data_IF_437863785390
#
_entry.id   IF_437863785390
#
_cell.length_a   1.000
_cell.length_b   1.000
_cell.length_c   1.000
_cell.angle_alpha   90.00
_cell.angle_beta   90.00
_cell.angle_gamma   90.00
#
_symmetry.space_group_name_H-M   'P 1'
#
loop_
_entity.id
_entity.type
_entity.pdbx_description
1 polymer ?
#
# COMPACT_ATOMS: atom_id res chain seq x y z
N UNK A 1 20.31 26.81 -13.07
CA UNK A 1 20.02 25.75 -12.68
C UNK A 1 20.50 25.71 -11.08
N UNK A 2 19.52 25.24 -10.12
CA UNK A 2 19.62 24.75 -8.77
C UNK A 2 19.04 23.09 -8.69
N UNK A 3 20.21 22.39 -8.47
CA UNK A 3 19.89 20.90 -7.75
C UNK A 3 19.19 20.87 -6.72
N UNK A 4 17.77 20.86 -7.17
CA UNK A 4 16.87 20.39 -6.24
C UNK A 4 16.88 19.01 -6.16
N UNK A 5 18.10 18.74 -4.84
CA UNK A 5 18.07 17.18 -4.46
C UNK A 5 16.22 16.52 -3.72
N UNK A 6 15.93 16.24 -4.79
CA UNK A 6 14.70 15.64 -4.18
C UNK A 6 15.23 15.04 -2.72
N UNK A 7 15.01 15.04 -2.30
CA UNK A 7 15.09 13.80 -0.22
C UNK A 7 13.87 13.31 -0.67
N UNK A 8 14.31 11.81 -0.56
CA UNK A 8 13.64 10.82 -0.74
C UNK A 8 12.98 10.98 0.75
N UNK A 9 11.91 11.35 1.03
CA UNK A 9 11.27 11.33 1.83
C UNK A 9 10.82 9.58 2.25
N UNK A 10 11.01 8.97 3.16
CA UNK A 10 10.38 8.29 3.03
C UNK A 10 9.16 8.19 3.75
N UNK A 11 8.29 7.60 2.94
CA UNK A 11 6.49 7.68 3.25
C UNK A 11 6.12 6.58 4.37
N UNK A 12 6.75 6.43 5.12
CA UNK A 12 6.18 6.32 6.39
C UNK A 12 4.74 6.73 6.15
N UNK A 13 3.65 6.01 5.52
CA UNK A 13 2.65 6.47 5.73
C UNK A 13 1.77 6.77 7.33
N UNK A 14 1.35 8.14 7.39
CA UNK A 14 1.39 8.84 8.62
C UNK A 14 -0.58 9.32 8.18
N UNK A 15 -1.03 7.64 8.22
CA UNK A 15 -2.51 7.70 8.40
C UNK A 15 -2.69 8.52 9.35
N UNK A 16 -3.96 9.46 9.37
CA UNK A 16 -4.48 9.95 10.11
C UNK A 16 -5.71 9.35 11.03
N UNK A 17 -5.74 8.95 12.37
CA UNK A 17 -6.29 8.58 13.21
C UNK A 17 -7.80 9.09 12.95
N UNK A 18 -8.50 8.24 12.06
CA UNK A 18 -10.06 7.73 12.61
C UNK A 18 -10.26 6.80 12.57
N UNK A 19 -10.27 6.47 13.96
CA UNK A 19 -10.44 4.86 14.28
C UNK A 19 -12.07 4.93 14.35
N UNK A 20 -12.72 4.40 13.43
CA UNK A 20 -13.99 4.07 12.86
C UNK A 20 -14.34 3.00 13.58
N UNK A 21 -15.57 3.01 14.04
CA UNK A 21 -16.02 1.38 15.10
C UNK A 21 -15.86 0.39 14.11
N UNK A 22 -15.35 -0.78 14.70
CA UNK A 22 -15.20 -2.28 14.17
C UNK A 22 -16.78 -2.67 13.55
N UNK A 23 -16.79 -2.54 12.50
CA UNK A 23 -17.93 -2.55 11.64
C UNK A 23 -18.19 -4.46 12.47
N UNK A 24 -19.08 -4.65 12.84
CA UNK A 24 -19.35 -5.93 13.11
C UNK A 24 -20.03 -7.29 11.66
N UNK A 25 -19.06 -8.05 11.28
CA UNK A 25 -19.90 -8.45 10.14
C UNK A 25 -20.36 -9.48 10.65
N UNK A 26 -21.66 -9.23 10.15
CA UNK A 26 -22.77 -9.67 10.34
C UNK A 26 -23.17 -11.36 10.25
N UNK A 27 -22.56 -12.26 11.35
CA UNK A 27 -22.57 -13.34 11.24
C UNK A 27 -23.44 -13.36 12.74
N UNK A 28 -24.85 -13.22 12.37
CA UNK A 28 -25.84 -13.06 13.13
C UNK A 28 -26.37 -14.10 14.09
N UNK A 29 -25.21 -14.80 14.78
CA UNK A 29 -24.93 -16.16 15.92
C UNK A 29 -24.52 -15.54 17.44
N UNK A 30 -23.24 -14.53 17.44
CA UNK A 30 -22.68 -14.22 18.41
C UNK A 30 -21.82 -12.51 18.46
N UNK A 31 -22.48 -11.56 17.94
CA UNK A 31 -21.90 -9.90 17.84
C UNK A 31 -20.93 -9.72 19.48
N UNK A 32 -21.73 -10.12 20.87
CA UNK A 32 -21.10 -9.79 21.57
C UNK A 32 -20.06 -10.72 22.17
N UNK A 33 -19.29 -11.76 21.46
CA UNK A 33 -18.71 -12.82 22.29
C UNK A 33 -17.63 -12.42 21.27
N UNK A 34 -16.14 -13.17 21.60
CA UNK A 34 -15.10 -13.26 20.85
C UNK A 34 -14.49 -14.50 22.02
N UNK A 35 -14.43 -15.61 21.06
CA UNK A 35 -14.18 -17.08 21.33
C UNK A 35 -12.16 -17.30 20.74
N UNK A 36 -11.23 -17.16 21.69
CA UNK A 36 -10.25 -18.12 21.40
C UNK A 36 -9.59 -18.91 22.12
N UNK A 37 -9.32 -19.84 21.09
CA UNK A 37 -8.87 -21.63 21.48
C UNK A 37 -7.60 -21.44 21.90
N UNK A 38 -7.18 -21.72 22.84
CA UNK A 38 -5.68 -21.62 23.63
C UNK A 38 -5.07 -23.23 23.44
N UNK A 39 -5.60 -24.06 23.82
CA UNK A 39 -5.05 -25.69 23.51
C UNK A 39 -5.92 -26.56 22.91
N UNK A 40 -5.93 -27.81 23.60
CA UNK A 40 -6.88 -28.86 22.76
C UNK A 40 -7.89 -28.86 23.42
N UNK A 41 -9.25 -28.92 23.28
CA UNK A 41 -10.91 -28.65 23.76
C UNK A 41 -11.00 -27.30 24.81
N UNK A 42 -9.17 -26.71 25.17
CA UNK A 42 -9.70 -25.02 25.93
C UNK A 42 -9.82 -24.06 25.24
N UNK A 43 -11.20 -23.01 25.75
CA UNK A 43 -11.08 -21.89 24.97
C UNK A 43 -11.47 -20.56 26.23
N UNK A 44 -11.32 -19.44 25.61
CA UNK A 44 -11.62 -18.34 26.11
C UNK A 44 -11.98 -17.93 25.77
N UNK A 45 -13.36 -17.02 26.72
CA UNK A 45 -14.39 -16.47 25.96
C UNK A 45 -14.73 -15.08 26.46
N UNK A 46 -14.42 -13.97 25.56
CA UNK A 46 -14.65 -12.78 26.00
C UNK A 46 -15.94 -12.12 25.53
N UNK A 47 -16.56 -11.10 26.79
CA UNK A 47 -18.24 -10.89 26.25
C UNK A 47 -17.61 -9.22 26.44
N UNK A 48 -18.22 -8.37 25.47
CA UNK A 48 -18.26 -7.06 25.39
C UNK A 48 -18.48 -6.64 26.58
N UNK A 49 -19.77 -6.88 27.15
CA UNK A 49 -20.85 -6.67 28.14
C UNK A 49 -19.80 -6.15 29.30
N UNK A 50 -18.45 -7.26 29.59
CA UNK A 50 -18.18 -7.66 31.16
C UNK A 50 -16.71 -7.24 30.34
N UNK A 51 -15.91 -7.06 29.59
CA UNK A 51 -14.47 -6.76 29.37
C UNK A 51 -13.48 -5.87 30.67
N UNK A 52 -14.30 -5.31 31.24
CA UNK A 52 -14.02 -4.42 32.30
C UNK A 52 -14.72 -4.85 33.87
N UNK A 53 -15.51 -6.05 33.75
CA UNK A 53 -16.01 -6.06 35.00
C UNK A 53 -16.33 -7.24 35.29
N UNK A 54 -15.92 -7.88 37.05
CA UNK A 54 -16.03 -9.48 36.99
C UNK A 54 -17.45 -9.58 36.64
N UNK A 55 -17.96 -10.67 36.45
CA UNK A 55 -18.88 -11.65 35.91
C UNK A 55 -18.62 -12.96 36.47
N UNK A 56 -20.20 -13.75 36.78
CA UNK A 56 -20.47 -15.24 37.42
C UNK A 56 -20.33 -15.98 35.93
N UNK A 57 -20.19 -16.80 35.64
CA UNK A 57 -20.38 -17.63 34.26
C UNK A 57 -20.62 -19.54 34.92
N UNK A 58 -21.40 -20.08 34.05
CA UNK A 58 -22.06 -21.07 33.73
C UNK A 58 -21.87 -21.56 32.45
N UNK A 59 -21.46 -23.45 32.00
CA UNK A 59 -21.95 -23.87 30.81
C UNK A 59 -22.74 -25.07 30.73
N UNK A 60 -23.13 -24.79 29.86
CA UNK A 60 -24.08 -26.49 29.38
C UNK A 60 -24.12 -26.59 28.16
N UNK A 61 -24.60 -27.86 27.86
CA UNK A 61 -24.68 -28.80 26.07
C UNK A 61 -25.90 -28.43 25.64
N UNK A 62 -26.93 -27.73 26.71
CA UNK A 62 -28.57 -27.12 25.94
C UNK A 62 -28.76 -25.77 26.89
N UNK A 63 -30.08 -25.02 25.65
CA UNK A 63 -30.47 -24.00 26.80
C UNK A 63 -31.35 -24.65 27.84
N UNK A 64 -31.99 -25.41 27.70
CA UNK A 64 -33.00 -25.91 28.59
C UNK A 64 -32.45 -26.38 29.75
N UNK A 65 -32.01 -25.99 30.53
CA UNK A 65 -31.35 -26.31 32.13
C UNK A 65 -32.36 -25.38 33.32
N UNK A 66 -31.97 -26.77 34.38
CA UNK A 66 -32.69 -25.30 35.58
C UNK A 66 -31.12 -24.60 35.85
N UNK A 67 -31.62 -23.12 36.43
CA UNK A 67 -30.34 -22.35 36.42
C UNK A 67 -30.11 -22.74 38.27
N UNK A 68 -30.73 -22.92 38.74
CA UNK A 68 -30.20 -24.12 40.10
C UNK A 68 -29.39 -25.26 39.70
N UNK A 69 -29.28 -25.99 38.51
CA UNK A 69 -28.52 -26.72 38.60
C UNK A 69 -27.32 -26.87 37.84
N UNK A 70 -26.71 -25.15 37.46
CA UNK A 70 -26.01 -24.59 37.12
C UNK A 70 -24.85 -24.28 38.03
N UNK A 71 -23.48 -24.38 37.65
CA UNK A 71 -22.24 -24.07 38.65
C UNK A 71 -21.56 -22.72 38.13
N UNK A 72 -22.29 -21.92 39.04
CA UNK A 72 -21.80 -20.83 38.60
C UNK A 72 -20.15 -20.13 39.36
N UNK A 73 -19.29 -19.88 38.64
CA UNK A 73 -17.86 -19.51 39.26
C UNK A 73 -17.58 -17.97 38.40
N UNK A 74 -16.75 -17.41 38.92
CA UNK A 74 -16.25 -16.24 39.01
C UNK A 74 -15.27 -15.70 37.74
N UNK A 75 -15.57 -14.64 36.68
CA UNK A 75 -14.70 -14.27 35.67
C UNK A 75 -13.08 -14.39 36.41
N UNK A 76 -12.27 -14.70 35.10
CA UNK A 76 -10.94 -14.40 35.56
C UNK A 76 -10.39 -13.07 34.23
N UNK A 77 -9.32 -12.63 34.93
CA UNK A 77 -8.25 -12.01 34.69
C UNK A 77 -7.67 -11.75 33.77
N UNK A 78 -7.47 -11.82 32.12
CA UNK A 78 -6.49 -11.79 31.67
C UNK A 78 -4.92 -11.17 31.59
N UNK A 79 -4.20 -11.26 30.44
CA UNK A 79 -2.92 -10.66 30.54
C UNK A 79 -3.07 -9.22 30.65
N UNK A 80 -4.11 -8.63 29.79
CA UNK A 80 -4.25 -7.35 29.64
C UNK A 80 -5.97 -6.60 30.14
N UNK A 81 -5.59 -7.10 31.54
CA UNK A 81 -7.02 -6.71 32.12
C UNK A 81 -8.34 -6.93 31.95
N UNK A 82 -8.84 -7.50 30.67
CA UNK A 82 -10.08 -8.08 30.30
C UNK A 82 -10.46 -9.30 31.31
N UNK A 83 -11.92 -9.24 31.36
CA UNK A 83 -12.47 -10.28 32.17
C UNK A 83 -12.80 -11.65 31.29
N UNK A 84 -12.46 -12.63 31.66
CA UNK A 84 -12.76 -13.86 30.44
C UNK A 84 -13.81 -15.41 31.17
N UNK A 85 -13.99 -15.63 30.70
CA UNK A 85 -14.72 -17.15 31.05
C UNK A 85 -13.62 -17.85 30.61
N UNK A 86 -13.11 -19.32 31.01
CA UNK A 86 -12.24 -20.37 30.53
C UNK A 86 -14.18 -21.68 30.78
N UNK A 87 -13.15 -22.08 29.64
CA UNK A 87 -14.13 -23.15 28.94
C UNK A 87 -13.44 -24.45 28.37
N UNK A 88 -13.71 -25.89 29.03
CA UNK A 88 -12.87 -27.01 28.81
C UNK A 88 -13.87 -28.04 27.95
N UNK A 89 -13.96 -28.18 27.06
CA UNK A 89 -15.07 -29.12 26.33
C UNK A 89 -14.55 -30.06 24.91
N UNK A 90 -15.33 -30.78 24.95
CA UNK A 90 -14.94 -31.74 23.88
C UNK A 90 -15.99 -31.31 22.81
N UNK A 91 -17.33 -30.70 22.60
CA UNK A 91 -18.13 -29.86 22.42
C UNK A 91 -18.24 -28.93 21.36
N UNK A 92 -18.46 -29.10 19.95
CA UNK A 92 -18.62 -27.68 19.23
C UNK A 92 -19.44 -26.65 19.41
N UNK A 93 -20.18 -26.62 20.17
CA UNK A 93 -21.18 -25.66 20.49
C UNK A 93 -21.31 -25.81 22.40
N UNK A 94 -21.98 -24.58 22.55
CA UNK A 94 -22.42 -24.40 24.22
C UNK A 94 -23.03 -23.03 24.66
N UNK A 95 -24.18 -23.74 25.65
CA UNK A 95 -24.32 -21.96 26.11
C UNK A 95 -24.01 -21.85 27.85
N UNK A 96 -23.22 -20.61 27.13
CA UNK A 96 -22.59 -19.55 28.61
C UNK A 96 -23.88 -18.63 29.12
N UNK A 97 -24.21 -19.46 30.47
CA UNK A 97 -24.74 -18.39 31.61
C UNK A 97 -24.07 -17.47 32.20
N UNK A 98 -24.48 -16.15 32.08
CA UNK A 98 -24.14 -14.97 32.61
C UNK A 98 -24.81 -14.42 33.66
N UNK A 99 -23.91 -14.02 34.87
CA UNK A 99 -24.70 -13.29 35.93
C UNK A 99 -23.91 -11.91 36.44
N UNK A 100 -24.26 -10.57 36.67
CA UNK A 100 -23.58 -9.51 37.15
C UNK A 100 -23.36 -9.74 38.49
N UNK A 101 -24.22 -10.73 39.36
CA UNK A 101 -24.07 -11.25 40.98
C UNK A 101 -24.75 -12.30 40.89
N UNK A 102 -24.31 -12.84 41.91
CA UNK A 102 -25.21 -14.82 42.35
C UNK A 102 -26.60 -14.43 42.75
N UNK A 103 -27.26 -13.28 43.13
CA UNK A 103 -28.51 -13.02 42.76
C UNK A 103 -29.19 -12.16 42.08
N UNK A 104 -28.93 -11.97 40.91
CA UNK A 104 -28.66 -11.78 39.65
C UNK A 104 -29.84 -12.87 38.61
N UNK A 105 -30.56 -12.34 37.76
CA UNK A 105 -31.08 -13.22 37.11
C UNK A 105 -29.91 -13.55 35.81
N UNK A 106 -29.80 -15.07 35.87
CA UNK A 106 -28.77 -15.50 34.08
C UNK A 106 -29.15 -15.12 33.32
N UNK A 107 -28.27 -14.48 32.24
CA UNK A 107 -28.43 -14.01 30.74
C UNK A 107 -27.67 -15.62 29.72
N UNK A 108 -28.40 -16.32 28.77
CA UNK A 108 -27.99 -17.39 28.46
C UNK A 108 -27.37 -16.73 26.69
N UNK A 109 -25.99 -17.09 26.66
CA UNK A 109 -25.40 -16.98 25.01
C UNK A 109 -25.23 -17.92 24.51
N UNK A 110 -25.71 -18.51 22.87
CA UNK A 110 -24.86 -19.45 22.92
C UNK A 110 -23.70 -19.19 22.02
N UNK A 111 -22.61 -20.52 22.14
CA UNK A 111 -21.49 -20.13 21.89
C UNK A 111 -21.02 -21.27 20.84
N UNK A 112 -20.59 -21.02 19.77
CA UNK A 112 -20.09 -21.69 18.61
C UNK A 112 -18.54 -21.67 18.91
N UNK A 113 -17.89 -22.83 19.05
CA UNK A 113 -17.18 -23.28 19.18
C UNK A 113 -15.86 -23.91 17.94
N UNK A 114 -16.91 -23.82 16.91
CA UNK A 114 -15.98 -24.50 15.17
C UNK A 114 -15.57 -22.88 14.71
N UNK A 115 -16.08 -22.12 15.46
CA UNK A 115 -15.51 -20.67 14.60
C UNK A 115 -14.79 -19.70 15.83
N UNK A 116 -14.14 -20.38 16.44
CA UNK A 116 -13.33 -19.95 17.35
C UNK A 116 -11.77 -19.79 17.02
N UNK A 117 -11.31 -18.61 16.90
CA UNK A 117 -9.98 -18.41 16.76
C UNK A 117 -8.77 -18.64 17.64
N UNK A 118 -7.86 -18.93 17.03
CA UNK A 118 -6.42 -19.78 17.75
C UNK A 118 -5.60 -18.52 18.08
N UNK A 119 -5.03 -18.74 18.96
CA UNK A 119 -3.89 -17.47 19.29
C UNK A 119 -2.99 -17.34 18.33
N UNK A 120 -2.70 -18.34 17.13
CA UNK A 120 -1.50 -18.28 15.91
C UNK A 120 -2.61 -17.44 14.74
N UNK A 121 -3.73 -17.73 14.60
CA UNK A 121 -4.62 -16.83 13.57
C UNK A 121 -5.00 -15.53 14.10
N UNK A 122 -4.80 -15.12 15.61
CA UNK A 122 -4.76 -13.82 16.34
C UNK A 122 -3.93 -13.06 16.16
N UNK A 123 -2.61 -13.71 16.13
CA UNK A 123 -1.13 -12.74 15.90
C UNK A 123 -0.65 -13.08 14.47
N UNK A 124 -1.03 -13.72 13.84
CA UNK A 124 -0.62 -13.51 12.14
C UNK A 124 -1.27 -12.66 11.40
N UNK A 125 -2.30 -11.65 12.33
CA UNK A 125 -2.72 -10.42 11.36
C UNK A 125 -1.67 -9.45 11.46
N UNK A 126 -1.04 -9.58 12.40
CA UNK A 126 -0.19 -8.36 12.88
C UNK A 126 0.93 -8.38 11.82
N UNK A 127 0.89 -9.09 11.25
CA UNK A 127 2.29 -9.75 9.99
C UNK A 127 1.90 -9.42 8.90
N UNK A 128 0.65 -9.05 8.64
CA UNK A 128 0.17 -8.68 7.19
C UNK A 128 0.94 -7.81 6.59
N UNK A 129 1.44 -7.42 5.16
CA UNK A 129 1.75 -6.24 4.88
C UNK A 129 3.40 -6.85 4.89
N UNK A 130 4.03 -8.13 5.86
CA UNK A 130 5.48 -8.11 5.89
C UNK A 130 5.52 -9.44 5.98
N UNK A 131 4.35 -10.18 5.41
CA UNK A 131 4.86 -11.57 4.90
C UNK A 131 6.11 -12.01 3.79
N UNK A 132 5.27 -10.95 2.79
CA UNK A 132 5.78 -11.33 1.29
C UNK A 132 6.79 -9.44 1.47
N UNK A 133 8.23 -9.84 1.28
CA UNK A 133 9.19 -8.52 1.58
C UNK A 133 9.32 -7.78 0.39
N UNK A 134 8.86 -6.17 0.04
CA UNK A 134 8.68 -5.65 -1.05
C UNK A 134 9.48 -4.36 -0.56
N UNK A 135 10.01 -3.43 -1.94
CA UNK A 135 10.25 -2.23 -2.05
C UNK A 135 9.06 -1.77 -3.41
N UNK A 136 8.72 -0.95 -2.46
CA UNK A 136 7.19 0.35 -3.11
C UNK A 136 8.07 1.58 -3.49
N UNK A 137 9.05 1.80 -3.19
CA UNK A 137 10.09 2.78 -3.60
C UNK A 137 10.60 3.45 -4.64
N UNK A 138 10.68 2.32 -5.36
CA UNK A 138 10.96 2.43 -7.21
C UNK A 138 9.96 2.98 -7.66
N UNK A 139 10.45 2.87 -9.04
CA UNK A 139 9.92 3.94 -10.42
C UNK A 139 10.44 3.36 -11.55
N UNK A 140 9.90 3.43 -12.32
CA UNK A 140 10.49 2.71 -13.80
C UNK A 140 9.63 3.98 -15.13
N UNK A 141 10.55 4.29 -16.08
CA UNK A 141 10.03 5.32 -16.70
C UNK A 141 9.61 4.60 -18.31
N UNK A 142 9.01 5.09 -18.60
CA UNK A 142 8.72 4.41 -20.21
C UNK A 142 8.94 5.67 -21.08
N UNK A 143 9.61 5.35 -22.36
CA UNK A 143 9.65 6.51 -23.26
C UNK A 143 9.10 6.18 -24.15
N UNK A 144 7.53 7.52 -25.35
CA UNK A 144 6.94 6.73 -25.90
C UNK A 144 7.56 7.77 -26.93
N UNK A 145 7.64 7.80 -28.14
CA UNK A 145 7.83 8.70 -29.37
C UNK A 145 6.70 9.04 -29.94
N UNK A 146 5.92 10.39 -30.06
CA UNK A 146 5.34 10.77 -31.46
C UNK A 146 5.02 11.44 -32.30
N UNK A 147 5.81 11.52 -32.84
CA UNK A 147 6.46 12.12 -34.31
C UNK A 147 7.91 13.07 -33.43
N UNK A 148 7.59 14.38 -33.43
CA UNK A 148 8.71 15.28 -32.71
C UNK A 148 8.44 15.68 -31.45
N UNK A 149 7.65 14.63 -30.52
CA UNK A 149 7.58 14.65 -29.19
C UNK A 149 8.13 13.56 -28.67
N UNK A 150 8.84 13.21 -27.60
CA UNK A 150 9.56 12.73 -26.67
C UNK A 150 8.90 12.68 -25.57
N UNK A 151 7.88 12.00 -24.97
CA UNK A 151 7.18 11.66 -23.73
C UNK A 151 7.61 10.41 -23.25
N UNK A 152 8.29 11.23 -21.79
CA UNK A 152 8.77 10.21 -20.47
C UNK A 152 7.49 10.15 -19.38
N UNK A 153 6.99 9.18 -19.35
CA UNK A 153 6.26 8.69 -18.21
C UNK A 153 7.17 7.66 -17.39
N UNK A 154 6.90 8.07 -16.32
CA UNK A 154 7.43 7.62 -15.04
C UNK A 154 6.73 7.65 -14.00
N UNK A 155 6.45 6.13 -14.03
CA UNK A 155 5.32 5.25 -12.66
C UNK A 155 6.10 4.66 -11.85
N UNK A 156 5.25 4.47 -10.16
CA UNK A 156 5.87 3.57 -8.89
C UNK A 156 5.64 2.18 -9.30
N UNK A 157 6.74 1.43 -9.29
CA UNK A 157 6.67 -0.02 -9.15
C UNK A 157 6.81 -0.66 -7.52
N UNK A 158 6.45 -1.47 -7.24
CA UNK A 158 6.65 -3.04 -6.22
C UNK A 158 7.67 -3.80 -6.80
N UNK A 159 8.75 -3.76 -5.91
CA UNK A 159 9.55 -4.62 -6.29
C UNK A 159 9.64 -5.47 -5.09
N UNK A 160 9.76 -7.09 -5.46
CA UNK A 160 9.78 -8.00 -4.39
C UNK A 160 11.03 -8.25 -4.32
N UNK A 161 11.33 -8.12 -3.03
CA UNK A 161 12.67 -8.68 -2.44
C UNK A 161 13.33 -9.46 -1.79
N UNK A 162 12.48 -10.84 -1.70
CA UNK A 162 12.69 -12.53 -1.33
C UNK A 162 13.13 -12.47 -2.29
N UNK A 163 14.48 -13.30 -1.67
CA UNK A 163 15.62 -13.85 -1.98
C UNK A 163 15.38 -15.85 -2.23
N UNK A 164 14.44 -15.97 -1.87
CA UNK A 164 13.85 -17.22 -1.91
C UNK A 164 13.76 -18.08 -3.73
N UNK A 165 13.93 -19.21 -4.18
CA UNK A 165 13.22 -19.86 -5.00
C UNK A 165 11.93 -19.89 -5.78
N UNK A 166 11.14 -18.86 -5.43
CA UNK A 166 9.59 -18.77 -5.32
C UNK A 166 8.87 -18.23 -6.65
N UNK A 167 7.81 -18.87 -7.04
CA UNK A 167 6.89 -17.89 -7.89
C UNK A 167 6.33 -17.35 -7.27
N UNK A 168 5.95 -16.14 -7.76
CA UNK A 168 4.79 -14.89 -7.22
C UNK A 168 4.49 -14.49 -8.09
N UNK A 169 2.65 -14.47 -7.45
CA UNK A 169 1.55 -13.22 -8.31
C UNK A 169 1.29 -12.68 -7.32
N UNK A 170 0.31 -11.61 -8.50
CA UNK A 170 -0.88 -10.56 -7.79
C UNK A 170 -2.11 -10.41 -8.38
N UNK A 171 -2.92 -9.83 -7.75
CA UNK A 171 -3.63 -8.69 -7.93
C UNK A 171 -3.76 -7.42 -7.53
N UNK A 172 -3.86 -6.57 -8.76
CA UNK A 172 -4.25 -4.92 -8.03
C UNK A 172 -5.42 -4.67 -8.28
N UNK A 173 -6.00 -4.32 -7.22
CA UNK A 173 -7.74 -3.46 -7.12
C UNK A 173 -7.48 -1.72 -6.82
N UNK A 174 -8.25 -1.25 -7.45
CA UNK A 174 -7.82 0.26 -7.28
C UNK A 174 -9.26 0.27 -6.33
N UNK A 175 -9.08 0.98 -5.08
CA UNK A 175 -9.59 1.59 -4.09
C UNK A 175 -10.46 2.68 -4.44
N UNK A 176 -12.03 2.18 -4.45
CA UNK A 176 -13.07 3.41 -5.30
C UNK A 176 -14.38 2.92 -4.33
N UNK A 177 -15.30 3.69 -4.12
CA UNK A 177 -16.70 3.33 -3.22
C UNK A 177 -17.06 2.52 -3.90
N UNK A 178 -17.07 1.54 -5.01
CA UNK A 178 -17.50 0.32 -5.28
C UNK A 178 -16.67 -0.66 -4.98
N UNK A 179 -15.46 -0.83 -4.47
CA UNK A 179 -14.83 -2.00 -3.75
C UNK A 179 -14.48 -2.40 -2.53
N UNK A 180 -16.27 -2.01 -2.05
CA UNK A 180 -16.27 -1.94 -0.48
C UNK A 180 -14.97 -2.79 0.30
N UNK A 181 -15.47 -4.30 -0.36
CA UNK A 181 -14.34 -5.27 0.71
C UNK A 181 -12.99 -5.31 0.52
N UNK A 182 -12.52 -4.32 -0.54
CA UNK A 182 -10.93 -4.11 -0.43
C UNK A 182 -10.33 -2.92 0.43
N UNK A 183 -11.81 -1.99 0.54
CA UNK A 183 -11.58 -0.57 1.41
C UNK A 183 -11.72 -1.31 2.93
N UNK A 184 -12.87 -2.40 3.02
CA UNK A 184 -12.35 -2.68 4.56
C UNK A 184 -11.29 -3.68 4.92
N UNK A 185 -10.82 -4.25 4.07
CA UNK A 185 -9.42 -5.18 4.09
C UNK A 185 -8.18 -4.16 4.82
N UNK A 186 -8.49 -2.95 3.98
CA UNK A 186 -7.41 -1.56 4.54
C UNK A 186 -8.05 -1.21 5.36
N UNK A 187 -8.81 -1.04 6.38
CA UNK A 187 -9.10 -0.48 7.07
C UNK A 187 -8.29 -1.75 8.23
N UNK A 188 -9.04 -2.56 8.65
CA UNK A 188 -8.53 -3.63 9.23
C UNK A 188 -7.71 -4.14 9.54
N UNK A 189 -6.11 -3.98 8.42
CA UNK A 189 -4.80 -4.23 8.67
C UNK A 189 -4.43 -2.83 9.14
N UNK A 190 -4.82 -1.76 8.98
CA UNK A 190 -4.74 -0.55 9.69
C UNK A 190 -4.81 -0.63 10.93
N UNK A 191 -6.39 -1.42 11.69
CA UNK A 191 -7.02 -1.03 13.00
C UNK A 191 -6.04 -1.91 13.72
N UNK A 192 -5.16 -3.31 12.75
CA UNK A 192 -4.23 -4.67 13.82
C UNK A 192 -3.09 -3.87 13.89
N UNK A 193 -2.55 -2.70 13.27
CA UNK A 193 -1.12 -2.22 13.63
C UNK A 193 -1.77 -1.22 15.12
N UNK A 194 -2.40 -0.96 15.40
CA UNK A 194 -3.42 -0.52 16.29
C UNK A 194 -2.80 -0.78 17.91
N UNK A 195 -3.45 0.09 18.74
CA UNK A 195 -4.14 -0.88 20.05
C UNK A 195 -4.97 -1.45 20.51
N UNK A 196 -5.27 -2.67 20.95
CA UNK A 196 -6.41 -3.28 20.43
C UNK A 196 -6.54 -4.33 21.88
N UNK A 197 -7.60 -4.42 22.77
CA UNK A 197 -7.38 -5.25 23.51
C UNK A 197 -7.44 -6.86 23.48
N UNK A 198 -7.69 -7.78 24.00
CA UNK A 198 -7.72 -9.00 23.31
C UNK A 198 -9.35 -9.18 22.61
N UNK A 199 -10.29 -9.09 23.07
CA UNK A 199 -11.44 -9.16 22.52
C UNK A 199 -11.51 -8.27 21.11
N UNK A 200 -11.40 -7.12 20.74
CA UNK A 200 -11.24 -6.49 19.62
C UNK A 200 -10.18 -7.03 18.69
N UNK A 201 -8.95 -7.68 18.90
CA UNK A 201 -8.15 -8.13 18.45
C UNK A 201 -8.35 -9.73 17.79
N UNK A 202 -9.32 -10.49 18.61
CA UNK A 202 -9.99 -11.78 18.20
C UNK A 202 -10.97 -11.18 17.18
N UNK A 203 -11.84 -10.21 17.29
CA UNK A 203 -13.22 -9.76 16.36
C UNK A 203 -12.62 -9.40 15.45
N UNK A 204 -11.46 -8.38 14.88
CA UNK A 204 -10.61 -8.21 14.17
C UNK A 204 -10.34 -9.52 13.20
N UNK A 205 -10.01 -10.06 14.15
CA UNK A 205 -9.40 -11.36 13.45
C UNK A 205 -9.97 -12.03 12.77
N UNK A 206 -11.10 -12.75 13.37
CA UNK A 206 -12.32 -13.49 12.67
C UNK A 206 -12.62 -12.29 11.28
N UNK A 207 -12.87 -11.38 11.50
CA UNK A 207 -13.61 -10.48 10.31
C UNK A 207 -12.49 -10.49 9.11
N UNK A 208 -11.13 -10.33 9.68
CA UNK A 208 -9.99 -9.77 8.77
C UNK A 208 -9.81 -11.20 7.85
N UNK A 209 -9.99 -12.89 8.51
CA UNK A 209 -9.26 -13.94 8.00
C UNK A 209 -10.64 -14.30 6.96
N UNK A 210 -11.96 -13.75 7.46
CA UNK A 210 -13.31 -14.28 6.07
C UNK A 210 -13.25 -13.51 5.05
N UNK A 211 -13.06 -12.51 5.45
CA UNK A 211 -12.56 -11.12 4.36
C UNK A 211 -11.33 -11.66 3.32
N UNK A 212 -10.03 -11.67 4.03
CA UNK A 212 -8.95 -12.13 3.05
C UNK A 212 -8.90 -13.10 2.27
N UNK A 213 -9.74 -14.33 3.06
CA UNK A 213 -10.21 -15.71 2.04
C UNK A 213 -11.10 -15.12 0.67
N UNK A 214 -12.12 -14.43 1.38
CA UNK A 214 -13.47 -14.43 0.23
C UNK A 214 -12.43 -13.73 -1.28
N UNK A 215 -11.61 -12.88 -0.65
CA UNK A 215 -10.54 -11.64 -1.63
C UNK A 215 -9.58 -12.58 -2.51
N UNK A 216 -9.30 -13.60 -1.69
CA UNK A 216 -7.81 -14.28 -2.52
C UNK A 216 -8.24 -15.59 -3.02
N UNK A 217 -9.39 -15.94 -2.58
CA UNK A 217 -10.25 -17.14 -3.19
C UNK A 217 -10.66 -16.69 -4.80
N UNK A 218 -11.53 -15.20 -5.15
CA UNK A 218 -11.72 -14.63 -5.87
C UNK A 218 -10.80 -14.24 -6.87
N UNK A 219 -9.75 -14.25 -6.59
CA UNK A 219 -8.27 -12.92 -7.03
C UNK A 219 -8.29 -14.15 -8.31
N UNK A 220 -7.99 -12.57 -9.48
CA UNK A 220 -7.35 -12.80 -10.89
C UNK A 220 -5.81 -13.23 -10.78
N UNK A 221 -5.23 -13.92 -10.24
CA UNK A 221 -3.67 -13.87 -10.38
C UNK A 221 -3.32 -13.63 -11.61
N UNK A 222 -2.06 -12.98 -11.23
CA UNK A 222 -1.26 -12.64 -12.70
C UNK A 222 0.17 -12.93 -12.00
N UNK A 223 1.25 -14.03 -12.82
CA UNK A 223 2.48 -14.13 -12.52
C UNK A 223 3.15 -12.52 -12.44
N UNK A 224 4.29 -12.66 -11.58
CA UNK A 224 5.06 -11.94 -11.41
C UNK A 224 6.44 -12.26 -12.31
N UNK A 225 6.76 -10.94 -13.39
CA UNK A 225 8.01 -11.30 -13.88
C UNK A 225 9.23 -10.40 -13.29
N UNK A 226 10.16 -10.74 -13.26
CA UNK A 226 11.69 -10.25 -13.01
C UNK A 226 11.62 -9.66 -11.85
N UNK A 227 10.39 -10.00 -11.16
CA UNK A 227 10.10 -9.47 -9.48
C UNK A 227 9.36 -8.27 -9.18
N UNK A 228 8.81 -7.59 -10.38
CA UNK A 228 8.64 -6.36 -10.44
C UNK A 228 6.87 -6.55 -10.72
N UNK A 229 6.01 -5.92 -10.45
CA UNK A 229 4.83 -5.33 -10.36
C UNK A 229 4.61 -4.08 -10.96
N UNK A 230 4.04 -3.95 -12.12
CA UNK A 230 3.73 -2.47 -12.12
C UNK A 230 1.84 -2.16 -11.77
N UNK A 231 2.43 -0.72 -11.76
CA UNK A 231 1.05 -0.08 -11.06
C UNK A 231 0.26 0.53 -12.86
N UNK A 232 -1.31 -0.11 -12.79
CA UNK A 232 -2.11 -0.12 -13.69
C UNK A 232 -1.52 0.88 -14.29
N UNK A 233 -1.47 0.95 -15.83
CA UNK A 233 -1.31 1.49 -17.14
C UNK A 233 -2.10 2.89 -16.99
N UNK A 234 -3.26 2.77 -16.70
CA UNK A 234 -4.41 3.63 -16.66
C UNK A 234 -4.51 4.58 -15.36
N UNK A 235 -3.59 4.00 -14.30
CA UNK A 235 -3.64 5.07 -13.13
C UNK A 235 -3.34 6.33 -13.11
N UNK A 236 -3.97 7.23 -12.14
CA UNK A 236 -3.69 8.84 -12.04
C UNK A 236 -2.66 8.83 -10.98
N UNK A 237 -2.19 9.53 -10.83
CA UNK A 237 -1.20 10.15 -9.53
C UNK A 237 -2.21 10.41 -8.15
N UNK A 238 -1.70 10.01 -7.23
CA UNK A 238 -2.39 9.59 -6.13
C UNK A 238 -3.46 8.61 -5.85
N UNK A 239 -4.04 7.90 -6.93
CA UNK A 239 -4.88 6.82 -6.40
C UNK A 239 -4.19 5.52 -5.74
N UNK A 240 -5.26 5.03 -4.78
CA UNK A 240 -4.52 3.76 -4.08
C UNK A 240 -5.15 2.96 -4.16
N UNK A 241 -4.25 1.41 -3.87
CA UNK A 241 -4.42 0.45 -4.56
C UNK A 241 -4.60 -0.71 -3.53
N UNK A 242 -5.48 -1.95 -3.46
CA UNK A 242 -4.47 -3.07 -2.79
C UNK A 242 -4.10 -4.24 -3.65
N UNK A 243 -2.64 -4.83 -3.59
CA UNK A 243 -1.75 -5.57 -4.40
C UNK A 243 -2.17 -6.72 -3.33
N UNK A 244 -3.11 -7.79 -3.35
CA UNK A 244 -2.86 -8.91 -3.11
C UNK A 244 -1.48 -9.60 -3.96
N UNK A 245 -0.89 -10.30 -2.72
CA UNK A 245 0.18 -11.02 -3.38
C UNK A 245 0.02 -12.60 -2.95
N UNK A 246 0.34 -13.63 -3.87
CA UNK A 246 0.84 -14.87 -3.17
C UNK A 246 1.96 -15.44 -3.85
N UNK A 247 2.77 -16.34 -2.60
CA UNK A 247 3.95 -16.72 -2.98
C UNK A 247 3.95 -18.49 -2.93
N UNK A 248 4.33 -19.26 -3.80
CA UNK A 248 4.26 -20.05 -3.98
C UNK A 248 6.05 -20.90 -3.85
N UNK A 249 6.14 -21.50 -2.66
CA UNK A 249 7.74 -21.95 -2.79
C UNK A 249 7.39 -23.59 -2.23
N UNK A 250 8.13 -24.38 -2.95
CA UNK A 250 8.34 -25.98 -2.61
C UNK A 250 7.03 -26.55 -2.21
N UNK A 251 5.65 -26.06 -2.88
CA UNK A 251 4.27 -26.39 -2.51
C UNK A 251 3.52 -26.08 -1.58
N UNK A 252 4.01 -25.04 -0.90
CA UNK A 252 3.67 -24.22 0.48
C UNK A 252 2.97 -22.85 -0.52
N UNK A 253 2.06 -22.77 0.03
CA UNK A 253 1.38 -21.06 -0.38
C UNK A 253 1.78 -19.96 1.20
N UNK A 254 2.06 -18.77 0.35
CA UNK A 254 1.89 -17.93 1.51
C UNK A 254 1.33 -16.55 0.96
N UNK A 255 -0.02 -16.00 1.48
CA UNK A 255 -0.34 -14.99 0.42
C UNK A 255 -0.42 -13.63 1.75
N UNK A 256 -0.36 -12.66 1.19
CA UNK A 256 0.09 -10.93 1.66
C UNK A 256 -0.65 -10.05 1.22
N UNK A 257 -0.40 -8.75 1.40
CA UNK A 257 -1.45 -7.59 0.99
C UNK A 257 -0.86 -6.37 0.92
N UNK A 258 -0.56 -5.68 -0.05
CA UNK A 258 0.20 -4.12 -0.05
C UNK A 258 -0.95 -3.26 0.09
N UNK A 259 -0.94 -1.82 0.68
CA UNK A 259 -1.50 -1.43 0.05
C UNK A 259 -0.76 0.12 -0.28
N UNK A 260 -1.10 0.60 -1.68
CA UNK A 260 -0.23 1.36 -2.16
C UNK A 260 -0.84 2.66 -2.70
N UNK A 261 0.04 3.66 -2.85
CA UNK A 261 -0.40 5.24 -3.45
C UNK A 261 0.38 5.31 -4.83
N UNK A 262 -0.09 5.49 -5.56
CA UNK A 262 0.43 5.65 -7.41
C UNK A 262 1.32 6.90 -7.64
N UNK A 263 2.38 6.55 -7.61
CA UNK A 263 2.93 7.85 -8.44
C UNK A 263 3.14 8.28 -9.73
N UNK A 264 2.58 8.94 -10.82
CA UNK A 264 2.77 9.05 -11.98
C UNK A 264 3.12 10.89 -12.10
N UNK A 265 4.16 10.65 -12.92
CA UNK A 265 4.53 11.99 -13.80
C UNK A 265 5.19 11.59 -14.85
N UNK A 266 4.36 12.55 -15.99
CA UNK A 266 4.78 12.60 -17.08
C UNK A 266 5.33 13.82 -17.91
N UNK A 267 6.49 13.89 -18.26
CA UNK A 267 7.34 14.98 -19.03
C UNK A 267 7.37 14.96 -20.22
N UNK A 268 7.36 15.78 -21.22
CA UNK A 268 7.27 16.26 -22.33
C UNK A 268 8.31 16.94 -23.05
N UNK A 269 9.24 16.25 -24.17
CA UNK A 269 9.77 17.20 -24.36
C UNK A 269 9.91 16.89 -26.21
N UNK A 270 9.43 18.15 -26.59
CA UNK A 270 9.60 18.45 -27.97
C UNK A 270 11.02 18.50 -28.54
N UNK A 271 11.34 17.42 -28.85
CA UNK A 271 12.61 17.41 -30.36
C UNK A 271 12.11 18.56 -31.72
N UNK A 272 13.00 19.41 -30.99
CA UNK A 272 13.15 20.64 -32.45
C UNK A 272 13.50 19.62 -33.62
N UNK A 273 13.02 19.33 -34.46
CA UNK A 273 13.61 19.26 -35.77
C UNK A 273 14.49 19.90 -36.01
N UNK A 274 15.80 19.53 -35.68
CA UNK A 274 16.90 20.05 -36.70
C UNK A 274 16.45 19.64 -37.92
N UNK A 275 16.09 20.58 -38.97
CA UNK A 275 16.00 20.51 -40.28
C UNK A 275 17.20 20.49 -41.07
N UNK A 276 18.52 19.34 -41.00
CA UNK A 276 19.34 18.82 -41.73
C UNK A 276 18.27 18.83 -43.08
N UNK A 277 17.80 19.73 -43.78
CA UNK A 277 18.35 19.89 -44.69
C UNK A 277 19.73 18.94 -45.45
N UNK A 278 19.30 17.65 -45.97
CA UNK A 278 20.09 16.87 -46.49
C UNK A 278 20.69 17.90 -47.84
N UNK A 279 20.97 18.57 -47.55
CA UNK A 279 21.75 19.50 -48.75
C UNK A 279 22.53 17.98 -49.88
N UNK A 280 22.19 17.91 -50.33
CA UNK A 280 22.85 16.93 -51.37
C UNK A 280 24.28 18.12 -51.57
N UNK A 281 25.02 17.53 -50.88
CA UNK A 281 26.28 18.09 -50.88
C UNK A 281 26.78 17.57 -52.30
N UNK A 282 26.26 18.30 -53.67
CA UNK A 282 27.74 18.98 -54.29
C UNK A 282 27.57 19.86 -53.65
N UNK A 283 29.02 19.91 -53.06
CA UNK A 283 29.89 21.28 -52.41
C UNK A 283 29.19 22.62 -52.63
N UNK A 284 29.29 22.83 -51.13
CA UNK A 284 28.69 23.52 -50.36
C UNK A 284 29.26 25.49 -51.04
N UNK A 285 28.81 25.63 -51.82
CA UNK A 285 28.66 27.62 -52.43
C UNK A 285 28.44 28.17 -51.14
N UNK A 286 29.38 28.48 -50.34
CA UNK A 286 28.86 29.56 -49.01
C UNK A 286 28.12 30.54 -49.70
N UNK A 287 27.17 30.93 -49.24
CA UNK A 287 26.06 32.20 -49.65
C UNK A 287 26.44 32.99 -48.26
N UNK A 288 27.47 33.76 -48.44
CA UNK A 288 27.92 35.01 -47.84
C UNK A 288 27.36 36.26 -47.79
N UNK A 289 26.53 36.55 -46.72
CA UNK A 289 25.35 37.79 -46.76
C UNK A 289 26.18 38.57 -47.39
N UNK A 290 25.84 38.94 -48.35
CA UNK A 290 26.96 40.45 -48.93
C UNK A 290 26.72 41.23 -48.24
N UNK A 291 26.07 41.88 -47.59
CA UNK A 291 26.35 43.22 -46.58
C UNK A 291 27.25 42.92 -45.92
N UNK A 292 27.56 41.83 -45.30
CA UNK A 292 28.62 42.06 -44.51
C UNK A 292 30.35 42.28 -45.42
N UNK A 293 30.45 41.85 -46.67
CA UNK A 293 31.47 41.89 -47.13
C UNK A 293 31.45 43.50 -47.71
N UNK A 294 30.28 44.36 -48.08
CA UNK A 294 30.02 45.48 -48.67
C UNK A 294 30.47 46.51 -47.31
N UNK A 295 30.24 45.77 -46.26
CA UNK A 295 30.42 46.72 -45.03
C UNK A 295 32.46 47.06 -45.08
N UNK A 296 32.68 45.41 -44.77
CA UNK A 296 34.29 45.21 -44.30
C UNK A 296 34.89 46.22 -45.88
N UNK A 297 34.78 46.00 -47.04
CA UNK A 297 35.09 46.60 -48.08
C UNK A 297 35.12 48.31 -48.08
N UNK A 298 34.25 48.63 -47.52
CA UNK A 298 34.03 50.48 -47.07
C UNK A 298 34.68 50.47 -46.40
N UNK A 299 34.96 49.83 -45.04
CA UNK A 299 35.72 50.40 -44.00
C UNK A 299 37.15 49.60 -44.15
N UNK A 300 37.69 48.64 -44.96
CA UNK A 300 38.66 48.59 -45.58
C UNK A 300 39.42 49.78 -46.23
N UNK A 301 38.42 50.12 -47.33
CA UNK A 301 38.94 51.46 -48.09
C UNK A 301 38.90 53.02 -47.41
N UNK A 302 38.33 53.07 -46.47
CA UNK A 302 38.17 53.99 -45.54
C UNK A 302 39.71 54.25 -44.57
N UNK A 303 40.04 53.09 -44.28
CA UNK A 303 41.51 53.04 -43.52
C UNK A 303 42.63 53.57 -44.39
N UNK A 304 42.50 52.78 -45.64
CA UNK A 304 43.49 53.01 -46.79
C UNK A 304 43.79 54.44 -46.77
N UNK A 305 42.81 55.28 -47.19
CA UNK A 305 42.62 56.56 -47.40
C UNK A 305 43.18 57.07 -46.47
N UNK A 306 42.82 57.03 -45.23
CA UNK A 306 43.44 57.36 -43.83
C UNK A 306 44.97 57.02 -43.73
N UNK A 307 45.34 55.92 -44.14
CA UNK A 307 46.96 55.47 -44.44
C UNK A 307 47.58 56.16 -45.32
N UNK A 308 46.68 56.38 -46.33
CA UNK A 308 47.30 57.13 -47.59
C UNK A 308 47.51 58.96 -47.47
N UNK A 309 46.51 59.17 -46.45
CA UNK A 309 46.75 61.16 -45.85
C UNK A 309 48.08 60.60 -44.35
N UNK A 310 48.11 59.79 -43.88
CA UNK A 310 48.94 60.05 -43.37
C UNK A 310 50.91 60.03 -43.39
N UNK A 311 50.33 58.94 -44.38
CA UNK A 311 51.87 58.56 -45.06
C UNK A 311 52.00 60.12 -45.69
N UNK A 312 51.30 60.94 -46.31
CA UNK A 312 51.60 61.79 -47.71
C UNK A 312 52.06 63.06 -46.32
N UNK A 313 51.16 63.19 -45.35
CA UNK A 313 51.44 64.26 -44.77
C UNK A 313 53.08 64.02 -43.36
N UNK A 314 53.35 62.79 -43.37
CA UNK A 314 54.85 62.49 -42.84
C UNK A 314 56.22 62.97 -44.37
N UNK A 315 55.23 62.45 -45.32
CA UNK A 315 56.59 63.01 -46.52
C UNK A 315 56.74 64.22 -46.81
N UNK A 316 55.52 65.30 -46.31
CA UNK A 316 55.67 66.80 -46.66
C UNK A 316 56.71 67.31 -45.41
N UNK A 317 56.75 66.38 -43.87
CA UNK A 317 57.34 67.25 -42.92
C UNK A 317 58.65 66.80 -42.99
N UNK A 318 59.20 65.98 -44.04
CA UNK A 318 60.60 65.62 -44.07
C UNK A 318 61.20 66.06 -45.45
N UNK A 319 60.67 66.79 -45.67
CA UNK A 319 61.13 68.45 -47.35
C UNK A 319 61.49 69.73 -46.20
N UNK A 320 61.42 69.76 -45.00
CA UNK A 320 62.22 70.88 -45.13
C UNK A 320 63.18 71.04 -44.16
#
# INVERSE_FOLDING_TARGET
MKNCKIKILSILIIFSIMMLPILTVANAANEEIAVLKTSENEYRIYSEKYLGKSFYYAFSDTEEVAESSLNFITSKQDTDGNQIAEFKTTSEEAYMWTKESLDAKAEVTKVDLKDSMTKESVEEIQTITKRIPVDATQTATETTEEGDIIKNITTGILKITDTANAKFYYQTTLLTKETVDYNRLMELTKQAQGELNNYQRIKLAQEYEELFNKLTSQANWTEVVDKTIKQPANANDGEQYVVLLRKVENGNTTYDAQFLTSSKQTKQEVVEKVVSTTKNTELPVTYDNPILFVVLAITVALLVIIGIKIAKARKNENQK
#
